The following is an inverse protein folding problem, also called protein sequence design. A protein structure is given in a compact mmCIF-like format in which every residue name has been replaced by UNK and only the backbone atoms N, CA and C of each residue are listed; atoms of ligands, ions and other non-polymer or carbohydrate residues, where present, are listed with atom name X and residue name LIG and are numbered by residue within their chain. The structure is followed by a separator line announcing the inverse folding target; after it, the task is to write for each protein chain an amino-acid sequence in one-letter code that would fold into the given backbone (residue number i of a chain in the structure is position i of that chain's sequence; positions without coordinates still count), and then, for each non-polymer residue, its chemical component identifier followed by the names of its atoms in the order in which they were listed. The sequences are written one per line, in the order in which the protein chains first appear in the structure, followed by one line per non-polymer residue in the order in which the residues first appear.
data_IF_475323672178
#
_entry.id   IF_475323672178
#
_cell.length_a   1.000
_cell.length_b   1.000
_cell.length_c   1.000
_cell.angle_alpha   90.00
_cell.angle_beta   90.00
_cell.angle_gamma   90.00
#
_symmetry.space_group_name_H-M   'P 1'
#
loop_
_entity.id
_entity.type
_entity.pdbx_description
1 polymer ?
#
# COMPACT_ATOMS: atom_id res chain seq x y z
N UNK A 1 -18.05 13.84 -33.36
CA UNK A 1 -17.58 14.31 -32.46
C UNK A 1 -16.71 13.37 -31.83
N UNK A 2 -15.49 14.14 -32.29
CA UNK A 2 -13.51 13.57 -31.94
C UNK A 2 -13.19 14.18 -30.26
N UNK A 3 -12.59 13.04 -29.69
CA UNK A 3 -11.94 13.23 -28.84
C UNK A 3 -10.60 13.50 -28.83
N UNK A 4 -9.45 14.40 -28.60
CA UNK A 4 -8.28 14.81 -28.67
C UNK A 4 -7.61 13.93 -27.45
N UNK A 5 -6.51 13.57 -28.45
CA UNK A 5 -5.37 12.65 -27.70
C UNK A 5 -4.43 14.43 -26.44
N UNK A 6 -3.89 13.43 -25.48
CA UNK A 6 -3.47 13.98 -24.26
C UNK A 6 -1.89 13.98 -25.44
N UNK A 7 -1.43 15.08 -25.68
CA UNK A 7 -0.33 15.57 -26.48
C UNK A 7 1.07 15.43 -25.86
N UNK A 8 1.04 15.15 -24.62
CA UNK A 8 2.45 14.77 -23.63
C UNK A 8 3.60 13.80 -23.67
N UNK A 9 3.01 12.73 -24.81
CA UNK A 9 4.00 11.84 -24.54
C UNK A 9 4.71 11.49 -26.17
N UNK A 10 4.46 12.91 -26.90
CA UNK A 10 4.58 12.13 -28.56
C UNK A 10 5.86 13.49 -28.94
N UNK A 11 6.79 13.33 -28.90
CA UNK A 11 7.65 13.87 -29.80
C UNK A 11 9.38 14.08 -29.02
N UNK A 12 10.15 13.44 -29.10
CA UNK A 12 11.52 12.95 -30.92
C UNK A 12 11.98 11.67 -30.41
N UNK A 13 12.61 11.22 -31.61
CA UNK A 13 13.08 10.70 -32.40
C UNK A 13 13.76 8.95 -32.41
N UNK A 14 13.37 8.72 -33.44
CA UNK A 14 13.89 7.74 -33.87
C UNK A 14 15.56 7.17 -33.44
N UNK A 15 15.40 6.25 -33.08
CA UNK A 15 16.61 5.46 -33.30
C UNK A 15 16.29 3.88 -32.78
N UNK A 16 16.54 2.76 -33.89
CA UNK A 16 16.37 1.30 -33.80
C UNK A 16 17.51 1.04 -32.52
N UNK A 17 16.99 0.97 -31.69
CA UNK A 17 17.27 0.17 -30.34
C UNK A 17 16.61 -1.10 -30.55
N UNK A 18 17.34 -1.92 -30.53
CA UNK A 18 16.71 -3.17 -30.20
C UNK A 18 17.46 -3.15 -28.27
N UNK A 19 15.65 -3.47 -27.57
CA UNK A 19 15.79 -3.51 -26.40
C UNK A 19 16.75 -4.83 -26.16
N UNK A 20 17.61 -4.47 -25.58
CA UNK A 20 18.45 -5.20 -24.95
C UNK A 20 17.86 -6.03 -24.01
N UNK A 21 17.03 -6.75 -23.70
CA UNK A 21 16.71 -7.48 -22.76
C UNK A 21 17.69 -7.81 -21.69
N UNK A 22 18.50 -6.62 -21.01
CA UNK A 22 20.08 -6.63 -20.07
C UNK A 22 19.44 -7.28 -19.01
N UNK A 23 20.06 -8.42 -18.77
CA UNK A 23 20.09 -8.59 -17.08
C UNK A 23 18.94 -8.90 -16.56
N UNK A 24 17.63 -9.36 -17.08
CA UNK A 24 16.31 -9.44 -16.31
C UNK A 24 16.61 -10.56 -15.54
N UNK A 25 16.94 -10.34 -13.71
CA UNK A 25 16.50 -11.35 -12.93
C UNK A 25 15.54 -12.40 -12.88
N UNK A 26 15.64 -13.56 -12.86
CA UNK A 26 14.58 -14.73 -13.14
C UNK A 26 13.19 -14.00 -12.26
N UNK A 27 12.45 -14.04 -12.73
CA UNK A 27 10.97 -14.05 -12.38
C UNK A 27 10.64 -14.86 -11.44
N UNK A 28 10.34 -15.00 -10.01
CA UNK A 28 10.01 -15.58 -9.14
C UNK A 28 8.40 -16.37 -9.86
N UNK A 29 8.34 -17.92 -9.33
CA UNK A 29 7.30 -18.28 -9.34
C UNK A 29 5.70 -17.31 -9.34
N UNK A 30 4.80 -17.44 -9.59
CA UNK A 30 3.49 -16.97 -9.54
C UNK A 30 2.85 -16.96 -7.78
N UNK A 31 2.71 -18.48 -7.86
CA UNK A 31 2.88 -19.05 -6.63
C UNK A 31 3.44 -18.84 -5.34
N UNK A 32 4.86 -18.67 -5.57
CA UNK A 32 6.03 -18.20 -4.13
C UNK A 32 5.64 -16.49 -4.34
N UNK A 33 5.40 -15.70 -5.18
CA UNK A 33 4.91 -14.47 -5.29
C UNK A 33 3.68 -14.19 -4.40
N UNK A 34 3.15 -15.02 -4.63
CA UNK A 34 1.55 -14.72 -3.97
C UNK A 34 1.25 -15.37 -2.74
N UNK A 35 2.42 -16.31 -2.24
CA UNK A 35 2.09 -17.03 -1.33
C UNK A 35 3.28 -15.64 -0.03
N UNK A 36 4.30 -15.18 -0.40
CA UNK A 36 4.80 -14.25 0.03
C UNK A 36 4.29 -13.42 -0.02
N UNK A 37 3.45 -12.15 -0.66
CA UNK A 37 2.56 -11.53 -0.18
C UNK A 37 1.77 -11.53 0.63
N UNK A 38 0.86 -12.65 0.51
CA UNK A 38 -0.06 -13.29 1.92
C UNK A 38 0.61 -13.41 2.81
N UNK A 39 1.45 -13.76 2.97
CA UNK A 39 2.56 -14.02 4.29
C UNK A 39 2.78 -12.99 5.38
N UNK A 40 3.54 -11.66 4.29
CA UNK A 40 3.88 -10.44 4.44
C UNK A 40 2.77 -9.76 5.07
N UNK A 41 1.84 -9.28 4.38
CA UNK A 41 0.37 -8.78 4.47
C UNK A 41 -0.29 -9.24 5.69
N UNK A 42 0.37 -10.09 6.06
CA UNK A 42 -0.72 -10.80 7.11
C UNK A 42 0.42 -10.38 8.41
N UNK A 43 1.78 -10.75 8.56
CA UNK A 43 2.77 -10.08 9.26
C UNK A 43 2.76 -8.75 9.65
N UNK A 44 2.71 -7.98 8.34
CA UNK A 44 2.54 -6.45 8.85
C UNK A 44 1.26 -6.06 9.24
N UNK A 45 0.04 -6.74 9.68
CA UNK A 45 -0.45 -6.00 10.06
C UNK A 45 -0.89 -6.92 11.81
N UNK A 46 -0.22 -7.97 11.74
CA UNK A 46 -0.46 -8.70 13.24
C UNK A 46 0.60 -7.92 13.89
N UNK A 47 2.02 -7.53 13.29
CA UNK A 47 3.32 -6.97 14.10
C UNK A 47 2.64 -5.16 14.82
N UNK A 48 1.65 -4.75 13.51
CA UNK A 48 1.57 -2.87 13.75
C UNK A 48 0.24 -3.12 14.94
N UNK A 49 -0.97 -4.31 15.10
CA UNK A 49 -2.20 -4.50 15.80
C UNK A 49 -1.24 -5.02 17.10
N UNK A 50 -0.26 -5.89 17.55
CA UNK A 50 0.79 -6.06 18.28
C UNK A 50 1.33 -4.81 18.91
N UNK A 51 2.15 -4.30 18.77
CA UNK A 51 2.57 -2.41 18.58
C UNK A 51 1.38 -1.74 19.62
N UNK A 52 0.06 -1.78 19.10
CA UNK A 52 -0.93 -0.79 19.31
C UNK A 52 -1.44 -1.43 20.73
N UNK A 53 -1.70 -2.85 20.51
CA UNK A 53 -2.05 -3.39 21.83
C UNK A 53 -1.19 -3.19 23.01
N UNK A 54 0.38 -3.49 22.84
CA UNK A 54 1.44 -3.26 23.93
C UNK A 54 1.22 -1.92 24.34
N UNK A 55 1.32 -1.02 23.26
CA UNK A 55 1.51 0.46 23.64
C UNK A 55 -0.10 0.81 24.31
N UNK A 56 -1.14 0.32 24.25
CA UNK A 56 -2.51 0.66 24.92
C UNK A 56 -2.14 0.01 26.50
N UNK A 57 -1.37 -1.33 26.79
CA UNK A 57 -1.63 -1.65 27.83
C UNK A 57 -0.54 -1.03 28.47
N UNK A 58 0.60 0.08 28.08
CA UNK A 58 1.32 0.81 29.26
C UNK A 58 0.52 2.52 29.63
N UNK A 59 0.04 3.20 28.51
CA UNK A 59 -0.86 4.10 28.30
C UNK A 59 -1.17 4.38 27.02
N UNK A 60 -2.78 5.28 27.28
CA UNK A 60 -3.56 5.49 26.31
C UNK A 60 -2.39 6.85 25.08
N UNK A 61 -2.20 7.61 26.00
CA UNK A 61 -1.81 8.73 25.42
C UNK A 61 -0.20 8.24 24.58
N UNK A 62 0.07 7.13 25.04
CA UNK A 62 0.97 6.29 23.98
C UNK A 62 0.99 5.83 22.82
N UNK A 63 -0.21 4.92 22.77
CA UNK A 63 -0.97 4.57 21.75
C UNK A 63 -1.39 5.44 20.49
N UNK A 64 -1.42 6.77 20.96
CA UNK A 64 -1.83 7.86 20.06
C UNK A 64 -0.74 8.14 19.23
N UNK A 65 0.50 7.78 19.50
CA UNK A 65 1.24 8.27 19.05
C UNK A 65 1.70 7.69 17.28
N UNK A 66 1.34 6.31 17.37
CA UNK A 66 2.00 5.61 16.35
C UNK A 66 0.46 5.40 15.20
N UNK A 67 -0.19 6.69 16.10
CA UNK A 67 -1.85 6.80 14.94
C UNK A 67 -1.25 6.77 13.19
N UNK A 68 -0.35 7.91 12.91
CA UNK A 68 0.04 8.38 12.32
C UNK A 68 0.64 7.23 10.89
N UNK A 69 1.64 6.15 11.45
CA UNK A 69 1.72 4.97 10.88
C UNK A 69 0.83 4.08 10.58
N UNK A 70 -0.40 4.05 12.00
CA UNK A 70 -1.93 3.34 11.29
C UNK A 70 -2.21 3.60 9.76
N UNK A 71 -2.38 5.15 9.74
CA UNK A 71 -3.27 5.56 8.75
C UNK A 71 -2.41 5.11 7.44
N UNK A 72 -1.46 5.88 7.48
CA UNK A 72 -0.19 5.47 6.65
C UNK A 72 -0.42 3.54 5.89
N UNK A 73 -0.51 2.72 6.95
CA UNK A 73 -0.57 1.49 7.16
C UNK A 73 -2.10 0.66 6.26
N UNK A 74 -2.92 1.53 6.64
CA UNK A 74 -4.13 1.44 6.44
C UNK A 74 -4.53 2.15 4.47
N UNK A 75 -3.86 2.60 4.52
CA UNK A 75 -3.75 2.85 2.64
C UNK A 75 -2.91 2.46 1.72
N UNK A 76 -1.73 1.67 3.00
CA UNK A 76 -1.07 1.01 1.93
C UNK A 76 -1.85 -0.39 1.73
N UNK A 77 -2.42 -1.25 2.64
CA UNK A 77 -2.93 -2.28 2.55
C UNK A 77 -4.10 -1.96 1.47
N UNK A 78 -4.80 -0.84 1.28
CA UNK A 78 -5.51 -0.34 0.23
C UNK A 78 -5.20 -0.29 -1.08
N UNK A 79 -3.73 -0.09 -1.78
CA UNK A 79 -3.32 -0.05 -2.28
C UNK A 79 -2.55 -1.48 -3.03
N UNK A 80 -2.16 -2.66 -2.00
CA UNK A 80 -1.87 -3.97 -1.74
C UNK A 80 -3.30 -4.81 -2.52
N UNK A 81 -4.18 -4.59 -2.05
CA UNK A 81 -5.52 -5.05 -2.17
C UNK A 81 -5.94 -4.87 -3.36
N UNK A 82 -5.77 -3.24 -4.17
CA UNK A 82 -5.95 -2.83 -5.30
C UNK A 82 -5.38 -3.58 -6.51
N UNK A 83 -4.10 -3.63 -6.28
CA UNK A 83 -3.42 -3.89 -7.16
C UNK A 83 -3.40 -5.37 -7.54
N UNK A 84 -3.19 -5.87 -6.42
CA UNK A 84 -4.02 -7.52 -6.60
C UNK A 84 -5.25 -8.08 -7.26
N UNK A 85 -6.18 -7.43 -6.77
CA UNK A 85 -7.16 -7.36 -7.90
C UNK A 85 -7.47 -6.66 -8.82
N UNK A 86 -6.52 -6.09 -9.39
CA UNK A 86 -6.63 -5.47 -10.98
C UNK A 86 -5.88 -7.07 -11.68
N UNK A 87 -4.49 -6.95 -10.85
CA UNK A 87 -4.01 -8.26 -11.34
C UNK A 87 -5.07 -9.60 -11.53
N UNK A 88 -5.83 -9.78 -10.77
CA UNK A 88 -6.42 -10.70 -10.99
C UNK A 88 -7.64 -10.46 -12.73
N UNK A 89 -7.67 -9.56 -12.33
CA UNK A 89 -8.76 -8.45 -13.56
C UNK A 89 -7.87 -8.98 -15.09
N UNK A 90 -6.38 -8.33 -14.79
CA UNK A 90 -5.69 -8.90 -15.92
C UNK A 90 -5.65 -10.31 -16.40
N UNK A 91 -5.40 -11.24 -15.48
CA UNK A 91 -5.18 -12.69 -16.20
C UNK A 91 -6.72 -12.85 -16.41
N UNK A 92 -8.23 -12.38 -16.00
CA UNK A 92 -9.00 -12.81 -16.27
C UNK A 92 -8.95 -12.61 -17.73
N UNK A 93 -8.68 -11.40 -18.30
CA UNK A 93 -8.94 -10.74 -19.55
C UNK A 93 -8.33 -11.22 -20.55
N UNK A 94 -6.86 -11.35 -20.34
CA UNK A 94 -6.17 -12.43 -20.69
C UNK A 94 -6.81 -13.72 -20.74
N UNK A 95 -7.67 -14.20 -20.07
CA UNK A 95 -8.06 -16.07 -19.94
C UNK A 95 -9.21 -15.66 -21.00
N UNK A 96 -9.84 -14.47 -21.31
CA UNK A 96 -11.06 -14.52 -22.02
C UNK A 96 -10.25 -14.14 -23.55
N UNK A 97 -9.46 -13.38 -23.64
CA UNK A 97 -8.51 -12.95 -25.24
C UNK A 97 -8.44 -14.51 -25.69
N UNK A 98 -7.50 -15.56 -24.72
CA UNK A 98 -7.35 -16.97 -25.33
C UNK A 98 -8.49 -17.35 -25.87
N UNK A 99 -9.55 -17.67 -24.80
CA UNK A 99 -10.67 -18.29 -25.35
C UNK A 99 -11.61 -18.04 -26.89
N UNK A 100 -11.60 -16.73 -26.67
CA UNK A 100 -12.54 -15.68 -27.97
C UNK A 100 -11.65 -15.03 -29.21
N UNK A 101 -10.51 -15.00 -29.13
CA UNK A 101 -9.44 -14.43 -30.04
C UNK A 101 -9.94 -13.11 -29.80
N UNK A 102 -10.48 -12.24 -29.56
CA UNK A 102 -10.68 -11.05 -29.31
C UNK A 102 -9.63 -9.95 -28.36
N UNK A 103 -9.20 -9.10 -28.71
CA UNK A 103 -8.71 -7.85 -27.73
C UNK A 103 -9.67 -7.80 -27.12
N UNK A 104 -9.34 -7.58 -25.76
CA UNK A 104 -10.58 -6.67 -24.36
C UNK A 104 -10.09 -5.44 -24.33
N UNK A 105 -10.23 -4.37 -24.85
CA UNK A 105 -10.61 -2.94 -24.72
C UNK A 105 -10.11 -2.40 -23.40
N UNK A 106 -10.54 -3.05 -22.66
CA UNK A 106 -10.43 -2.21 -21.01
C UNK A 106 -9.03 -3.36 -20.55
N UNK A 107 -8.36 -3.63 -20.71
CA UNK A 107 -6.92 -4.62 -20.52
C UNK A 107 -6.39 -3.62 -20.23
N UNK A 108 -5.73 -2.73 -20.97
CA UNK A 108 -5.16 -1.41 -20.67
C UNK A 108 -5.39 -0.43 -19.89
N UNK A 109 -7.05 -0.36 -19.52
CA UNK A 109 -7.36 0.64 -18.44
C UNK A 109 -6.87 -0.10 -16.88
N UNK A 110 -7.16 -1.83 -16.99
CA UNK A 110 -6.83 -2.64 -15.77
C UNK A 110 -5.30 -3.22 -15.56
N UNK A 111 -4.66 -2.48 -16.54
CA UNK A 111 -3.11 -2.59 -16.48
C UNK A 111 -2.70 -1.18 -15.71
N UNK A 112 -3.22 -0.12 -16.45
CA UNK A 112 -2.52 1.09 -15.80
C UNK A 112 -3.02 1.27 -14.27
N UNK A 113 -4.17 0.77 -13.65
CA UNK A 113 -4.45 0.99 -12.44
C UNK A 113 -3.39 -0.16 -11.56
N UNK A 114 -3.11 -1.20 -12.37
CA UNK A 114 -1.74 -1.82 -11.18
C UNK A 114 -0.70 -0.78 -11.11
N UNK A 115 -0.09 -0.22 -12.84
CA UNK A 115 0.79 0.80 -12.54
C UNK A 115 0.85 1.63 -11.33
N UNK A 116 -0.82 2.04 -11.31
CA UNK A 116 -0.82 3.30 -10.57
C UNK A 116 -0.83 3.20 -9.28
N UNK A 117 -1.50 1.82 -8.30
CA UNK A 117 -1.48 1.57 -7.44
C UNK A 117 -0.13 1.42 -6.92
N UNK A 118 0.72 0.76 -7.47
CA UNK A 118 2.27 0.42 -7.36
C UNK A 118 2.78 1.22 -6.99
N UNK A 119 2.74 2.44 -7.63
CA UNK A 119 3.10 3.60 -7.54
C UNK A 119 2.91 4.24 -6.63
N UNK A 120 1.93 4.54 -6.21
CA UNK A 120 1.26 5.04 -5.11
C UNK A 120 1.58 4.17 -3.76
N UNK A 121 2.01 2.66 -3.86
CA UNK A 121 2.72 1.84 -3.37
C UNK A 121 3.98 2.20 -2.33
N UNK A 122 4.96 2.83 -3.65
CA UNK A 122 5.94 2.81 -3.41
C UNK A 122 6.33 4.12 -2.39
N UNK A 123 5.13 4.96 -2.78
CA UNK A 123 5.62 6.51 -1.79
C UNK A 123 5.21 6.02 -0.41
N UNK A 124 3.68 5.27 -0.29
CA UNK A 124 3.28 4.90 0.78
C UNK A 124 4.28 3.94 2.02
N UNK A 125 5.15 3.13 1.15
CA UNK A 125 6.30 3.05 1.96
C UNK A 125 7.42 3.64 2.23
N UNK A 126 7.76 4.69 1.61
CA UNK A 126 8.39 5.65 2.30
C UNK A 126 8.44 6.82 3.26
N UNK A 127 7.04 6.94 3.10
CA UNK A 127 6.48 7.06 4.06
C UNK A 127 6.11 7.05 5.52
N UNK A 128 5.66 5.52 5.37
CA UNK A 128 5.77 4.41 6.60
C UNK A 128 7.13 4.10 7.31
N UNK A 129 8.16 4.13 6.57
CA UNK A 129 9.64 4.18 7.12
C UNK A 129 9.49 5.73 7.58
N UNK A 130 9.90 6.75 7.16
CA UNK A 130 10.15 7.93 7.54
C UNK A 130 9.10 8.05 8.90
N UNK A 131 8.23 7.82 9.00
CA UNK A 131 7.28 7.61 10.53
C UNK A 131 7.54 6.73 11.41
N UNK A 132 7.78 5.57 10.76
CA UNK A 132 8.54 4.74 12.10
C UNK A 132 9.81 4.99 12.56
N UNK A 133 10.32 5.63 11.94
CA UNK A 133 11.65 5.96 12.50
C UNK A 133 11.40 6.85 13.50
N UNK A 134 10.52 8.13 12.82
CA UNK A 134 10.19 9.50 13.68
C UNK A 134 9.62 8.58 15.44
N UNK A 135 8.58 7.83 15.02
CA UNK A 135 7.50 7.34 15.79
C UNK A 135 8.64 6.54 17.07
N UNK A 136 9.83 5.31 16.84
CA UNK A 136 10.73 4.38 17.38
C UNK A 136 11.13 5.34 18.41
N UNK A 137 11.89 6.65 18.15
CA UNK A 137 12.62 7.61 18.52
C UNK A 137 11.72 7.67 19.64
N UNK A 138 10.20 8.70 19.25
CA UNK A 138 9.07 9.24 19.81
C UNK A 138 8.68 7.80 21.34
N UNK A 139 8.24 6.76 21.07
CA UNK A 139 8.05 6.27 21.61
C UNK A 139 9.26 5.41 22.76
N UNK A 140 10.68 5.28 22.21
CA UNK A 140 11.31 5.18 23.31
C UNK A 140 12.08 6.46 24.44
N UNK A 141 11.65 7.04 23.77
CA UNK A 141 12.02 8.59 24.82
C UNK A 141 10.90 8.90 25.81
N UNK A 142 9.86 8.75 25.14
CA UNK A 142 7.96 8.52 26.38
C UNK A 142 8.09 7.03 27.37
N UNK A 143 8.52 5.85 26.84
CA UNK A 143 8.74 4.83 27.57
C UNK A 143 9.73 4.61 28.26
N UNK A 144 10.90 5.31 28.24
CA UNK A 144 12.45 5.50 29.04
C UNK A 144 11.68 6.13 30.37
N UNK A 145 12.06 5.63 31.73
CA UNK A 145 12.03 5.81 33.01
C UNK A 145 12.98 6.69 33.63
N UNK A 146 13.35 6.81 34.88
CA UNK A 146 14.46 7.15 35.37
C UNK A 146 15.30 5.93 35.42
N UNK A 147 16.53 6.14 35.15
CA UNK A 147 17.83 5.22 34.86
C UNK A 147 17.85 3.90 35.93
N UNK A 148 17.85 4.57 36.97
CA UNK A 148 17.73 3.44 38.51
C UNK A 148 16.70 2.47 38.27
N UNK A 149 15.03 3.21 38.14
CA UNK A 149 13.72 2.59 37.51
C UNK A 149 14.19 0.94 36.71
N UNK A 150 14.62 1.54 35.50
CA UNK A 150 15.16 0.89 34.24
C UNK A 150 16.13 -0.77 34.80
N UNK A 151 17.12 -0.03 35.51
CA UNK A 151 17.99 -1.20 36.40
C UNK A 151 17.37 -1.81 37.31
N UNK A 152 16.56 -1.90 37.90
CA UNK A 152 15.88 -2.28 39.38
C UNK A 152 14.86 -3.13 38.36
N UNK A 153 13.87 -3.14 37.20
CA UNK A 153 12.87 -3.83 36.66
C UNK A 153 13.43 -4.73 35.61
N UNK A 154 15.08 -4.65 34.90
CA UNK A 154 15.60 -5.38 34.57
C UNK A 154 16.41 -5.91 35.19
N UNK A 155 16.91 -5.98 36.54
CA UNK A 155 17.40 -7.03 37.67
C UNK A 155 15.87 -7.85 37.97
N UNK A 156 15.02 -7.36 38.20
CA UNK A 156 13.81 -8.14 38.83
C UNK A 156 13.41 -9.33 37.67
N UNK A 157 13.10 -8.57 36.34
CA UNK A 157 13.11 -9.57 35.18
C UNK A 157 14.04 -11.09 35.09
N UNK A 158 15.22 -10.36 35.33
CA UNK A 158 16.59 -11.37 35.75
C UNK A 158 16.77 -12.31 36.64
N UNK A 159 16.59 -11.78 37.44
CA UNK A 159 17.12 -12.89 38.92
C UNK A 159 15.47 -13.03 39.66
N UNK A 160 14.37 -12.35 39.61
CA UNK A 160 12.97 -12.44 40.21
C UNK A 160 11.99 -12.92 39.42
N UNK A 161 12.32 -13.22 37.99
CA UNK A 161 11.30 -13.65 36.89
C UNK A 161 9.89 -12.59 36.87
N UNK A 162 10.08 -11.17 37.30
CA UNK A 162 9.30 -10.42 37.58
C UNK A 162 8.83 -9.22 36.52
N UNK A 163 8.08 -9.27 35.47
CA UNK A 163 7.58 -8.60 34.39
C UNK A 163 7.63 -7.35 34.55
N UNK A 164 7.65 -6.83 33.68
CA UNK A 164 7.00 -5.34 33.95
C UNK A 164 7.06 -4.93 31.87
N UNK A 165 5.75 -4.65 31.85
CA UNK A 165 5.24 -4.65 30.58
C UNK A 165 5.47 -3.04 29.60
N UNK A 166 5.86 -2.44 30.42
CA UNK A 166 6.75 -1.45 29.80
C UNK A 166 8.09 -1.44 29.56
N UNK A 167 8.89 -2.48 30.15
CA UNK A 167 10.65 -2.93 29.59
C UNK A 167 10.23 -3.37 28.71
N UNK A 168 9.36 -4.83 28.70
CA UNK A 168 9.52 -5.87 27.55
C UNK A 168 9.29 -4.93 26.53
N UNK A 169 8.13 -3.95 26.29
CA UNK A 169 7.72 -3.13 25.02
C UNK A 169 8.82 -2.00 24.89
N UNK A 170 9.84 -1.82 25.50
CA UNK A 170 11.11 -0.98 25.60
C UNK A 170 11.44 -1.63 24.75
N UNK A 171 11.91 -3.05 25.12
CA UNK A 171 12.93 -4.03 24.67
C UNK A 171 12.61 -4.49 23.11
N UNK A 172 11.30 -4.94 23.31
CA UNK A 172 10.60 -5.52 21.69
C UNK A 172 10.55 -4.43 20.47
N UNK A 173 10.49 -3.00 20.90
CA UNK A 173 10.75 -1.92 20.18
C UNK A 173 11.00 -2.28 18.95
N UNK A 174 12.53 -1.97 18.68
CA UNK A 174 12.94 -2.43 17.36
C UNK A 174 13.00 -3.32 16.70
N UNK A 175 12.44 -4.78 17.46
CA UNK A 175 12.74 -5.98 17.01
C UNK A 175 10.82 -5.49 16.04
N UNK A 176 9.83 -5.20 16.86
CA UNK A 176 8.66 -4.60 16.33
C UNK A 176 8.37 -3.85 15.26
N UNK A 177 9.43 -2.93 14.78
CA UNK A 177 9.65 -1.68 13.72
C UNK A 177 9.78 -2.99 12.66
N UNK A 178 11.29 -3.34 12.82
CA UNK A 178 12.18 -3.84 12.15
C UNK A 178 11.51 -5.03 11.56
N UNK A 179 9.91 -5.62 12.09
CA UNK A 179 9.28 -7.13 11.43
C UNK A 179 8.21 -5.97 10.32
N UNK A 180 7.82 -4.38 11.08
CA UNK A 180 6.92 -4.05 9.68
C UNK A 180 7.63 -3.85 9.36
N UNK A 181 8.95 -2.81 9.20
CA UNK A 181 9.48 -2.76 8.07
C UNK A 181 10.03 -3.84 6.61
N UNK A 182 10.37 -5.21 7.28
CA UNK A 182 10.92 -5.90 6.48
C UNK A 182 10.02 -6.48 5.84
N UNK A 183 8.31 -6.34 6.21
CA UNK A 183 7.11 -6.75 5.41
C UNK A 183 6.79 -5.96 4.61
N UNK A 184 6.69 -4.36 4.74
CA UNK A 184 6.39 -3.70 3.41
C UNK A 184 7.37 -4.03 2.72
N UNK A 185 8.91 -3.76 2.82
CA UNK A 185 9.35 -4.39 1.56
C UNK A 185 9.14 -5.80 0.53
N UNK A 186 8.89 -6.61 1.66
CA UNK A 186 8.65 -7.75 1.09
C UNK A 186 7.29 -7.79 -0.09
N UNK A 187 6.34 -7.01 0.59
CA UNK A 187 4.78 -6.81 0.10
C UNK A 187 5.49 -5.85 -1.32
N UNK A 188 6.33 -4.40 -1.26
CA UNK A 188 6.77 -3.85 -2.38
C UNK A 188 7.20 -4.45 -3.59
N UNK A 189 8.47 -5.11 -2.98
CA UNK A 189 9.35 -6.49 -4.06
C UNK A 189 7.82 -7.15 -4.90
N UNK A 190 6.94 -7.88 -3.56
CA UNK A 190 6.02 -8.62 -4.34
C UNK A 190 5.19 -7.89 -5.64
N UNK A 191 4.78 -6.61 -4.79
CA UNK A 191 3.66 -5.86 -6.10
C UNK A 191 4.50 -5.02 -7.53
N UNK A 192 5.64 -5.00 -6.91
CA UNK A 192 6.93 -4.78 -8.52
C UNK A 192 6.72 -6.40 -9.28
N UNK A 193 6.78 -7.50 -8.58
CA UNK A 193 6.86 -8.42 -9.74
C UNK A 193 5.32 -9.06 -10.62
N UNK A 194 4.45 -8.61 -9.91
CA UNK A 194 2.98 -8.00 -10.46
C UNK A 194 3.09 -7.13 -11.56
N UNK A 195 3.69 -6.19 -11.48
CA UNK A 195 3.43 -5.26 -12.31
C UNK A 195 4.47 -5.51 -13.13
N UNK A 196 5.29 -6.47 -13.28
CA UNK A 196 6.19 -6.71 -14.48
C UNK A 196 5.47 -8.26 -15.29
N UNK A 197 4.79 -8.81 -14.66
CA UNK A 197 4.21 -9.89 -14.91
C UNK A 197 2.84 -9.29 -15.56
N UNK A 198 2.21 -7.85 -14.66
CA UNK A 198 0.98 -7.67 -15.45
C UNK A 198 1.53 -6.57 -17.04
N UNK A 199 2.83 -6.18 -17.27
CA UNK A 199 3.38 -5.75 -17.74
C UNK A 199 4.24 -6.93 -19.87
N UNK A 200 3.73 -8.17 -19.15
CA UNK A 200 4.57 -9.06 -19.91
C UNK A 200 3.70 -9.47 -20.48
N UNK A 201 2.00 -9.49 -19.49
CA UNK A 201 0.77 -10.14 -20.07
C UNK A 201 0.13 -9.15 -21.16
N UNK A 202 0.49 -8.08 -20.93
CA UNK A 202 -0.05 -6.79 -21.93
C UNK A 202 0.57 -6.77 -23.24
N UNK A 203 1.96 -6.80 -23.28
CA UNK A 203 2.95 -7.39 -24.35
C UNK A 203 2.43 -8.30 -25.27
N UNK A 204 2.22 -9.43 -24.52
CA UNK A 204 1.86 -11.03 -25.35
C UNK A 204 0.26 -10.66 -26.21
N UNK A 205 -0.40 -9.91 -25.12
CA UNK A 205 -1.70 -9.87 -25.74
C UNK A 205 -1.97 -8.92 -26.54
N UNK A 206 -1.12 -7.74 -26.52
CA UNK A 206 -1.25 -6.75 -27.92
C UNK A 206 -1.00 -7.61 -29.07
N UNK A 207 0.08 -8.47 -28.78
CA UNK A 207 0.93 -9.02 -30.18
C UNK A 207 -0.53 -10.33 -30.47
N UNK A 208 -0.63 -9.62 -31.55
CA UNK A 208 -1.72 -10.39 -32.31
C UNK A 208 -1.29 -12.02 -33.00
N UNK A 209 -0.19 -11.95 -33.44
CA UNK A 209 0.91 -12.82 -33.85
C UNK A 209 1.04 -14.04 -32.88
N UNK A 210 0.78 -13.71 -31.80
CA UNK A 210 1.16 -14.45 -30.50
C UNK A 210 -0.49 -14.99 -30.22
N UNK A 211 -1.36 -13.84 -29.61
CA UNK A 211 -2.34 -14.25 -29.28
C UNK A 211 -3.43 -15.64 -30.38
N UNK A 212 -2.99 -15.56 -31.95
CA UNK A 212 -3.84 -16.40 -32.93
C UNK A 212 -3.06 -17.47 -32.97
N UNK A 213 -1.73 -17.37 -32.71
CA UNK A 213 -1.29 -18.79 -32.24
C UNK A 213 -1.21 -19.73 -31.18
N UNK A 214 -1.73 -18.95 -30.05
CA UNK A 214 -1.67 -19.70 -28.86
C UNK A 214 -3.37 -19.94 -28.55
N UNK A 215 -4.15 -19.21 -29.47
CA UNK A 215 -5.47 -19.59 -29.47
C UNK A 215 -5.57 -21.15 -28.79
N UNK A 216 -6.89 -20.99 -28.39
CA UNK A 216 -7.75 -22.75 -27.59
C UNK A 216 -6.05 -23.41 -26.91
N UNK A 217 -5.14 -22.96 -26.92
CA UNK A 217 -4.34 -23.95 -25.95
C UNK A 217 -4.77 -23.88 -24.57
N UNK A 218 -4.91 -25.46 -24.29
CA UNK A 218 -5.90 -25.55 -22.94
C UNK A 218 -5.01 -24.92 -21.85
N UNK A 219 -3.51 -25.66 -21.95
CA UNK A 219 -2.30 -25.54 -21.18
C UNK A 219 -2.42 -24.14 -20.31
N UNK A 220 -2.19 -23.01 -21.22
CA UNK A 220 -1.97 -21.79 -21.25
C UNK A 220 -3.03 -20.95 -20.27
N UNK A 221 -4.44 -21.47 -20.98
CA UNK A 221 -5.56 -21.00 -20.06
C UNK A 221 -5.98 -21.69 -18.82
N UNK A 222 -5.12 -23.03 -18.84
CA UNK A 222 -5.80 -23.58 -17.58
C UNK A 222 -4.27 -22.75 -16.47
N UNK A 223 -3.17 -22.59 -16.41
CA UNK A 223 -2.03 -22.13 -16.48
C UNK A 223 -2.89 -20.30 -15.61
N UNK A 224 -3.21 -19.34 -16.58
CA UNK A 224 -4.12 -18.25 -16.31
C UNK A 224 -4.82 -18.59 -15.22
N UNK A 225 -5.75 -19.50 -15.77
CA UNK A 225 -6.75 -19.57 -14.46
C UNK A 225 -6.50 -20.68 -12.90
N UNK A 226 -5.39 -20.91 -12.88
CA UNK A 226 -5.07 -21.19 -11.64
C UNK A 226 -4.05 -20.04 -10.91
N UNK A 227 -3.23 -19.61 -11.96
CA UNK A 227 -3.09 -18.05 -11.01
C UNK A 227 -4.16 -17.23 -10.73
N UNK A 228 -4.95 -16.99 -11.41
CA UNK A 228 -6.04 -16.14 -11.14
C UNK A 228 -7.47 -16.72 -9.87
N UNK A 229 -6.64 -17.87 -9.74
CA UNK A 229 -7.59 -18.78 -8.40
C UNK A 229 -6.48 -18.50 -7.56
N UNK A 230 -5.27 -18.23 -7.40
CA UNK A 230 -4.06 -18.26 -6.46
C UNK A 230 -4.31 -16.88 -6.02
N UNK A 231 -4.70 -16.07 -6.96
CA UNK A 231 -4.78 -14.06 -6.93
C UNK A 231 -6.34 -14.03 -5.71
N UNK A 232 -7.26 -14.49 -6.26
CA UNK A 232 -8.58 -14.28 -5.56
C UNK A 232 -8.39 -14.93 -3.89
N UNK A 233 -7.65 -16.30 -3.39
CA UNK A 233 -7.14 -17.02 -1.82
C UNK A 233 -6.62 -15.82 -1.26
N UNK A 234 -5.31 -15.29 -1.88
CA UNK A 234 -4.41 -13.98 -1.38
C UNK A 234 -5.02 -12.80 -1.39
N UNK A 235 -6.53 -12.49 -2.41
CA UNK A 235 -7.40 -11.12 -1.70
C UNK A 235 -8.11 -11.38 -0.84
N UNK A 236 -8.51 -13.00 -0.47
CA UNK A 236 -9.22 -12.92 0.57
C UNK A 236 -8.52 -12.53 2.02
N UNK A 237 -7.01 -13.00 2.02
CA UNK A 237 -6.41 -12.65 2.73
C UNK A 237 -6.21 -11.58 3.46
N UNK A 238 -6.33 -10.34 2.44
CA UNK A 238 -5.62 -8.99 2.08
C UNK A 238 -6.97 -8.35 2.69
N UNK A 239 -8.20 -8.82 2.24
CA UNK A 239 -9.10 -7.52 2.84
C UNK A 239 -9.68 -8.23 4.36
N UNK A 240 -9.18 -9.47 4.53
CA UNK A 240 -9.41 -9.46 6.10
C UNK A 240 -8.78 -8.70 7.15
N UNK A 241 -7.31 -8.36 6.73
CA UNK A 241 -6.43 -7.79 6.93
C UNK A 241 -7.04 -6.13 6.85
N UNK A 242 -7.86 -5.77 6.23
CA UNK A 242 -8.36 -3.94 6.02
C UNK A 242 -9.51 -3.98 6.93
N UNK A 243 -10.67 -5.16 6.97
CA UNK A 243 -11.89 -5.10 7.57
C UNK A 243 -11.41 -5.56 9.10
N UNK A 244 -10.24 -5.52 9.79
CA UNK A 244 -9.90 -5.56 11.58
C UNK A 244 -9.24 -4.60 11.76
N UNK A 245 -9.41 -3.23 11.12
CA UNK A 245 -8.34 -2.10 11.68
C UNK A 245 -9.58 -1.01 11.29
N UNK A 246 -10.88 -1.29 12.41
CA UNK A 246 -11.28 -0.45 12.93
C UNK A 246 -10.99 -0.72 14.46
N UNK A 247 -9.58 -0.68 14.54
CA UNK A 247 -8.85 -0.18 15.83
C UNK A 247 -8.93 1.17 16.54
N UNK A 248 -10.42 1.65 17.45
CA UNK A 248 -10.20 2.40 18.15
C UNK A 248 -9.54 1.87 19.61
N UNK A 249 -8.97 2.65 20.22
CA UNK A 249 -8.28 2.75 21.47
C UNK A 249 -9.60 2.49 22.84
N UNK A 250 -10.38 2.72 22.25
CA UNK A 250 -11.97 2.66 23.29
C UNK A 250 -13.01 2.02 22.89
N UNK A 251 -13.13 0.81 22.05
CA UNK A 251 -13.86 -0.11 21.90
C UNK A 251 -14.75 0.71 21.32
N UNK A 252 -15.35 2.11 20.72
CA UNK A 252 -16.47 2.75 20.51
C UNK A 252 -16.28 2.82 18.63
N UNK A 253 -16.83 2.51 17.89
CA UNK A 253 -16.65 2.22 16.40
C UNK A 253 -16.64 3.68 16.07
N UNK A 254 -15.62 4.13 15.26
CA UNK A 254 -15.30 5.49 14.88
C UNK A 254 -14.26 5.45 13.83
N UNK A 255 -14.92 5.30 12.81
CA UNK A 255 -14.66 6.10 11.66
C UNK A 255 -12.96 6.82 11.73
N UNK A 256 -12.28 5.59 11.22
CA UNK A 256 -11.08 5.88 10.19
C UNK A 256 -11.85 6.81 8.95
N UNK A 257 -12.65 6.60 8.76
CA UNK A 257 -13.53 7.02 7.66
C UNK A 257 -13.89 8.22 7.34
N UNK A 258 -13.82 9.42 8.42
CA UNK A 258 -14.16 10.56 8.43
C UNK A 258 -12.80 11.55 8.23
N UNK A 259 -11.85 10.79 7.96
CA UNK A 259 -10.97 11.99 7.27
C UNK A 259 -11.06 12.33 6.09
N UNK A 260 -11.67 11.52 5.40
CA UNK A 260 -11.86 11.71 3.95
C UNK A 260 -12.93 12.71 3.12
N UNK A 261 -13.84 13.80 4.00
CA UNK A 261 -15.01 14.46 3.96
C UNK A 261 -14.20 15.57 4.03
N UNK A 262 -13.37 16.08 4.99
CA UNK A 262 -13.45 17.66 5.62
C UNK A 262 -11.38 18.00 4.99
N UNK A 263 -11.24 17.49 4.29
CA UNK A 263 -10.11 18.09 3.47
C UNK A 263 -10.77 18.57 1.74
N UNK A 264 -11.61 18.50 1.81
CA UNK A 264 -13.25 18.55 0.48
C UNK A 264 -13.84 19.87 0.55
N UNK A 265 -14.00 20.64 1.96
CA UNK A 265 -14.38 21.72 1.98
C UNK A 265 -13.84 22.80 2.29
N UNK A 266 -12.62 22.86 2.60
CA UNK A 266 -12.04 24.06 3.04
C UNK A 266 -11.09 24.93 1.64
N UNK A 267 -11.66 24.38 0.62
CA UNK A 267 -10.94 25.51 -0.85
C UNK A 267 -11.81 25.61 -1.94
N UNK A 268 -13.00 26.09 -1.18
CA UNK A 268 -13.96 26.39 -2.15
C UNK A 268 -14.35 28.05 -1.60
N UNK A 269 -13.47 28.84 -0.29
CA UNK A 269 -14.29 30.24 0.09
C UNK A 269 -13.50 31.05 0.32
N UNK A 270 -12.36 31.01 -0.85
CA UNK A 270 -11.24 32.44 -0.69
C UNK A 270 -11.38 32.84 -2.40
N UNK A 271 -12.70 33.38 -2.67
CA UNK A 271 -12.27 34.32 -3.66
C UNK A 271 -13.43 35.18 -3.55
N UNK A 272 -13.98 36.28 -3.51
CA UNK A 272 -14.83 37.32 -3.41
C UNK A 272 -15.77 37.81 -2.17
N UNK A 273 -15.02 38.37 -1.35
CA UNK A 273 -15.55 39.52 -0.75
C UNK A 273 -15.45 40.70 -1.37
N UNK A 274 -16.41 41.81 -1.47
CA UNK A 274 -16.73 43.26 -2.03
C UNK A 274 -15.78 43.57 -1.46
N UNK A 275 -15.05 44.81 -2.77
CA UNK A 275 -14.33 46.07 -2.23
C UNK A 275 -15.12 46.94 -1.73
N UNK A 276 -15.09 48.01 -0.21
CA UNK A 276 -14.86 48.93 0.17
C UNK A 276 -13.95 49.71 0.50
N UNK A 277 -13.56 50.43 -0.48
CA UNK A 277 -12.63 52.00 -0.21
C UNK A 277 -13.98 53.06 -0.16
N UNK A 278 -13.76 53.73 0.89
CA UNK A 278 -14.29 55.06 1.22
C UNK A 278 -13.03 56.23 0.83
N UNK A 279 -13.74 57.09 0.38
CA UNK A 279 -12.89 58.50 0.13
C UNK A 279 -14.36 59.50 0.19
N UNK A 280 -14.74 60.53 1.12
CA UNK A 280 -15.32 61.15 1.99
C UNK A 280 -14.92 62.69 0.68
N UNK A 281 -15.42 63.27 0.41
CA UNK A 281 -15.39 64.85 -0.37
C UNK A 281 -16.77 65.67 -0.52
N UNK A 282 -16.46 66.63 0.55
CA UNK A 282 -17.26 68.26 0.92
C UNK A 282 -17.80 68.75 -0.21
N UNK A 283 -18.83 69.07 0.04
CA UNK A 283 -20.14 70.18 0.01
C UNK A 283 -19.61 70.92 -1.41
N UNK A 284 -20.80 71.40 -2.58
CA UNK A 284 -21.38 72.75 -2.62
C UNK A 284 -22.50 72.46 -3.84
N UNK A 285 -23.61 73.36 -3.00
CA UNK A 285 -24.95 74.07 -3.70
C UNK A 285 -25.63 73.05 -4.03
#
# INVERSE_FOLDING_TARGET
MACLPCQACASNNTNTNTFSLDKIAPLPSTSHLLSALSISHRSFFESLKYLVHRLADVSSSTAFLINPVCCLAGRFGKCTWATTNSFGFVLADARYSMRTGLGYKDFYRVFCNVVTQCQLARELVTAIEAQLIRDEALLISKLRGLYGQERFFRFAKQHLGLWSTRIDLLDDIPDIISSIWQSCLTIMECLDYIERYSRILLARFQDKGWVSRHQGLPELRWCLECVNDSVSQTMSVCAWSLLGQTISPRGEPRECIALECTVKKSTSWLCSLPSSEGRPGVASV
#
